data_IF_769992477021
#
_entry.id   IF_769992477021
#
_cell.length_a   1.000
_cell.length_b   1.000
_cell.length_c   1.000
_cell.angle_alpha   90.00
_cell.angle_beta   90.00
_cell.angle_gamma   90.00
#
_symmetry.space_group_name_H-M   'P 1'
#
loop_
_entity.id
_entity.type
_entity.pdbx_description
1 polymer ?
#
# COMPACT_ATOMS: atom_id res chain seq x y z
N UNK A 1 8.63 -8.50 17.27
CA UNK A 1 8.53 -8.36 16.62
C UNK A 1 7.31 -7.93 16.08
N UNK A 2 5.87 -8.37 17.26
CA UNK A 2 4.62 -8.37 17.00
C UNK A 2 4.63 -6.97 17.25
N UNK A 3 5.05 -5.89 18.37
CA UNK A 3 5.06 -4.26 18.92
C UNK A 3 4.99 -3.70 17.04
N UNK A 4 6.42 -4.30 16.71
CA UNK A 4 6.55 -3.37 15.36
C UNK A 4 5.22 -3.04 14.34
N UNK A 5 4.70 -4.28 14.13
CA UNK A 5 3.70 -4.50 13.18
C UNK A 5 2.25 -3.22 13.53
N UNK A 6 2.02 -3.26 14.83
CA UNK A 6 1.46 -2.58 15.78
C UNK A 6 1.73 -0.99 15.27
N UNK A 7 2.86 -1.05 15.62
CA UNK A 7 3.29 0.05 15.64
C UNK A 7 3.13 1.24 13.87
N UNK A 8 3.64 0.10 12.87
CA UNK A 8 3.14 0.35 11.71
C UNK A 8 2.15 0.46 10.96
N UNK A 9 1.06 -0.68 11.62
CA UNK A 9 -0.43 -0.21 11.53
C UNK A 9 -0.98 0.80 11.63
N UNK A 10 -0.43 1.74 13.23
CA UNK A 10 -0.99 2.73 13.86
C UNK A 10 -0.08 4.07 13.00
N UNK A 11 1.20 4.22 12.85
CA UNK A 11 0.92 5.15 11.44
C UNK A 11 1.02 4.99 10.31
N UNK A 12 0.84 4.08 9.76
CA UNK A 12 -0.26 4.24 8.42
C UNK A 12 -1.77 3.95 8.56
N UNK A 13 -2.61 4.09 9.37
CA UNK A 13 -3.93 4.58 10.09
C UNK A 13 -3.72 6.02 10.15
N UNK A 14 -2.52 6.24 11.03
CA UNK A 14 -2.17 7.92 11.40
C UNK A 14 -2.42 8.60 9.95
N UNK A 15 -1.39 8.35 9.01
CA UNK A 15 -1.17 8.71 7.92
C UNK A 15 -2.08 9.17 6.66
N UNK A 16 -3.13 7.74 6.95
CA UNK A 16 -4.23 8.13 5.85
C UNK A 16 -5.58 9.37 6.81
N UNK A 17 -5.39 9.05 7.97
CA UNK A 17 -6.15 10.11 8.81
C UNK A 17 -5.75 11.62 8.99
N UNK A 18 -4.19 11.80 8.56
CA UNK A 18 -3.94 13.06 8.34
C UNK A 18 -4.37 13.37 7.11
N UNK A 19 -3.95 12.49 6.33
CA UNK A 19 -4.39 12.73 4.63
C UNK A 19 -5.53 13.49 4.36
N UNK A 20 -7.13 12.57 5.26
CA UNK A 20 -8.05 12.92 4.68
C UNK A 20 -8.41 14.01 5.73
N UNK A 21 -7.91 14.14 7.10
CA UNK A 21 -8.63 15.65 7.38
C UNK A 21 -7.63 17.22 7.26
N UNK A 22 -6.30 16.82 7.11
CA UNK A 22 -5.33 17.95 7.19
C UNK A 22 -5.29 17.94 5.80
N UNK A 23 -5.18 17.62 4.68
CA UNK A 23 -4.61 17.50 2.85
C UNK A 23 -5.80 18.15 2.77
N UNK A 24 -7.24 18.18 3.34
CA UNK A 24 -8.18 18.64 2.59
C UNK A 24 -8.92 19.80 2.86
N UNK A 25 -8.01 20.75 3.80
CA UNK A 25 -8.42 21.69 4.26
C UNK A 25 -7.04 22.45 3.90
N UNK A 26 -5.70 22.07 4.03
CA UNK A 26 -4.51 23.00 3.95
C UNK A 26 -4.17 24.05 2.94
N UNK A 27 -4.93 23.62 1.83
CA UNK A 27 -4.52 24.52 0.55
C UNK A 27 -4.54 24.12 -0.92
N UNK A 28 -4.63 25.27 -2.19
CA UNK A 28 -5.11 24.62 -3.50
C UNK A 28 -3.87 23.64 -4.00
N UNK A 29 -3.71 22.73 -3.79
CA UNK A 29 -3.34 21.94 -4.43
C UNK A 29 -4.29 21.00 -5.46
N UNK A 30 -4.25 21.82 -7.09
CA UNK A 30 -4.73 20.90 -8.22
C UNK A 30 -4.08 19.46 -8.49
N UNK A 31 -4.16 18.59 -6.35
CA UNK A 31 -3.62 17.11 -6.93
C UNK A 31 -4.72 16.84 -7.62
N UNK A 32 -3.94 15.88 -8.41
CA UNK A 32 -5.00 15.15 -9.74
C UNK A 32 -5.53 14.13 -8.43
N UNK A 33 -6.79 14.49 -8.82
CA UNK A 33 -7.90 13.57 -7.85
C UNK A 33 -7.29 11.82 -7.63
N UNK A 34 -6.65 11.39 -8.73
CA UNK A 34 -5.64 10.20 -8.51
C UNK A 34 -4.59 9.84 -7.62
N UNK A 35 -3.98 10.88 -7.65
CA UNK A 35 -3.05 10.39 -6.42
C UNK A 35 -3.47 11.02 -4.94
N UNK A 36 -4.65 12.09 -4.75
CA UNK A 36 -5.54 11.29 -3.05
C UNK A 36 -5.46 10.38 -2.96
N UNK A 37 -6.50 9.07 -4.43
CA UNK A 37 -7.28 8.32 -3.97
C UNK A 37 -5.64 7.67 -3.96
N UNK A 38 -4.79 7.64 -4.24
CA UNK A 38 -3.53 5.99 -4.42
C UNK A 38 -3.18 6.37 -3.19
N UNK A 39 -2.71 7.64 -2.62
CA UNK A 39 -1.53 7.75 -1.38
C UNK A 39 -3.20 7.52 -0.30
N UNK A 40 -4.18 7.87 -0.20
CA UNK A 40 -5.32 7.31 0.84
C UNK A 40 -5.42 5.71 0.79
N UNK A 41 -5.40 5.02 -0.49
CA UNK A 41 -5.77 3.75 -0.77
C UNK A 41 -4.29 2.99 -0.21
N UNK A 42 -3.54 3.38 -0.76
CA UNK A 42 -1.98 3.24 -0.09
C UNK A 42 -2.05 2.55 1.40
N UNK A 43 -2.15 4.16 1.87
CA UNK A 43 -2.51 3.59 3.45
C UNK A 43 -3.16 2.59 4.20
N UNK A 44 -4.33 2.85 3.65
CA UNK A 44 -5.37 2.10 3.90
C UNK A 44 -5.32 0.57 3.54
N UNK A 45 -4.69 -0.07 2.61
CA UNK A 45 -4.08 -1.25 2.30
C UNK A 45 -3.03 -1.87 3.15
N UNK A 46 -1.93 -0.79 3.21
CA UNK A 46 -1.04 -0.91 4.54
C UNK A 46 -1.22 -1.51 5.73
N UNK A 47 -2.42 -0.33 6.30
CA UNK A 47 -3.06 -0.54 7.79
C UNK A 47 -3.88 -2.43 7.82
N UNK A 48 -4.22 -2.57 6.40
CA UNK A 48 -5.34 -4.12 6.71
C UNK A 48 -4.32 -5.26 6.13
N UNK A 49 -2.85 -4.69 5.72
CA UNK A 49 -1.21 -5.86 5.70
C UNK A 49 -1.06 -6.28 6.99
N UNK A 50 -0.79 -4.93 7.72
CA UNK A 50 -0.64 -5.00 9.37
C UNK A 50 -1.74 -5.65 10.19
N UNK A 51 -2.51 -5.70 10.18
CA UNK A 51 -3.74 -6.00 10.69
C UNK A 51 -3.72 -7.98 10.36
N UNK A 52 -3.64 -7.88 9.03
CA UNK A 52 -3.61 -9.37 8.97
C UNK A 52 -2.04 -9.57 9.42
N UNK A 53 -0.98 -9.26 9.13
CA UNK A 53 0.29 -9.72 9.66
C UNK A 53 0.23 -10.02 10.79
N UNK A 54 -0.40 -9.46 12.05
CA UNK A 54 -0.58 -9.47 13.60
C UNK A 54 -1.69 -10.88 14.32
N UNK A 55 -2.82 -10.86 12.72
CA UNK A 55 -3.11 -12.04 13.11
C UNK A 55 -2.38 -13.10 12.92
N UNK A 56 -1.74 -13.36 11.86
CA UNK A 56 -1.13 -14.47 11.42
C UNK A 56 -0.09 -14.61 12.50
N UNK A 57 0.75 -13.72 12.95
CA UNK A 57 1.71 -13.86 13.99
C UNK A 57 1.17 -14.44 15.48
N UNK A 58 0.26 -14.11 15.54
CA UNK A 58 -0.73 -14.40 16.90
C UNK A 58 -1.15 -15.97 16.87
N UNK A 59 -1.41 -16.15 16.02
CA UNK A 59 -1.52 -17.43 15.42
C UNK A 59 -0.79 -18.84 15.70
N UNK A 60 0.45 -17.63 14.84
CA UNK A 60 1.55 -18.57 15.20
C UNK A 60 2.08 -18.85 16.67
N UNK A 61 2.02 -17.89 17.02
CA UNK A 61 2.18 -18.06 18.83
C UNK A 61 1.71 -18.94 19.59
N UNK A 62 0.78 -18.97 19.34
CA UNK A 62 -0.60 -20.25 19.67
C UNK A 62 -0.03 -21.10 19.52
N UNK A 63 0.25 -21.78 18.06
CA UNK A 63 0.45 -23.12 17.42
C UNK A 63 -0.91 -23.26 16.50
N UNK A 64 -1.59 -22.22 16.07
CA UNK A 64 -2.95 -22.56 15.58
C UNK A 64 -2.25 -22.80 13.94
N UNK A 65 -1.81 -23.56 12.63
CA UNK A 65 -1.60 -24.14 11.90
C UNK A 65 -2.24 -23.27 10.98
N UNK A 66 -3.65 -23.82 11.32
CA UNK A 66 -4.71 -23.03 9.93
C UNK A 66 -5.09 -21.50 10.06
N UNK A 67 -5.42 -21.25 11.16
CA UNK A 67 -5.17 -19.52 11.16
C UNK A 67 -3.91 -18.72 11.05
N UNK A 68 -2.76 -19.42 11.24
CA UNK A 68 -1.68 -19.07 10.41
C UNK A 68 -1.39 -18.86 9.18
N UNK A 69 -2.01 -19.69 8.15
CA UNK A 69 -1.87 -19.59 6.84
C UNK A 69 -3.11 -18.98 6.34
N UNK A 70 -3.86 -19.09 6.97
CA UNK A 70 -5.35 -18.06 6.16
C UNK A 70 -5.16 -17.08 6.75
N UNK A 71 -4.15 -15.70 7.41
CA UNK A 71 -4.53 -14.58 7.47
C UNK A 71 -2.77 -13.85 6.84
N UNK A 72 -1.98 -14.94 6.40
CA UNK A 72 -1.00 -14.85 5.35
C UNK A 72 -0.84 -14.22 4.14
N UNK A 73 -1.72 -15.01 3.43
CA UNK A 73 -1.96 -14.43 2.24
C UNK A 73 -2.73 -13.29 2.20
N UNK A 74 -3.68 -12.86 2.67
CA UNK A 74 -4.42 -11.46 2.80
C UNK A 74 -3.42 -10.38 3.02
N UNK A 75 -2.44 -10.48 4.21
CA UNK A 75 -1.60 -9.52 4.54
C UNK A 75 -0.68 -9.36 3.59
N UNK A 76 -0.17 -10.38 2.31
CA UNK A 76 0.88 -10.65 1.44
C UNK A 76 0.20 -9.53 0.28
N UNK A 77 -0.77 -10.07 -0.04
CA UNK A 77 -1.91 -9.79 -1.17
C UNK A 77 -2.10 -8.07 -0.78
N UNK A 78 -2.33 -7.80 0.46
CA UNK A 78 -2.88 -6.37 0.68
C UNK A 78 -1.68 -5.27 0.72
N UNK A 79 -0.46 -5.87 1.20
CA UNK A 79 0.89 -5.17 1.12
C UNK A 79 1.57 -4.88 -0.11
N UNK A 80 1.10 -5.81 -1.01
CA UNK A 80 1.52 -5.48 -2.72
C UNK A 80 0.58 -4.75 -3.13
N UNK A 81 -0.20 -4.67 -2.99
CA UNK A 81 -1.92 -4.06 -3.20
C UNK A 81 -1.48 -2.12 -2.72
N UNK A 82 -1.43 -2.26 -1.45
CA UNK A 82 -0.57 -1.00 -0.86
C UNK A 82 0.55 -0.26 -1.07
N UNK A 83 1.44 -1.45 -1.80
CA UNK A 83 2.48 -0.58 -2.42
C UNK A 83 2.45 -0.19 -3.60
N UNK A 84 1.63 -1.01 -4.56
CA UNK A 84 1.46 -0.48 -5.47
C UNK A 84 0.61 0.81 -5.76
N UNK A 85 -0.47 1.12 -5.13
CA UNK A 85 -0.55 2.46 -4.94
C UNK A 85 -0.06 3.48 -4.43
N UNK A 86 0.84 2.84 -3.57
CA UNK A 86 1.98 4.05 -3.17
C UNK A 86 2.65 4.54 -4.23
N UNK A 87 3.53 3.48 -4.53
CA UNK A 87 4.08 4.54 -5.99
C UNK A 87 3.44 4.90 -7.02
N UNK A 88 2.33 4.72 -7.03
CA UNK A 88 1.44 5.56 -8.39
C UNK A 88 1.38 7.16 -7.92
N UNK A 89 0.84 6.77 -6.75
CA UNK A 89 1.00 8.48 -5.55
C UNK A 89 1.84 8.92 -6.04
N UNK A 90 3.91 8.72 -5.51
CA UNK A 90 4.71 8.96 -6.12
C UNK A 90 4.88 9.62 -7.64
N UNK A 91 4.78 8.84 -8.61
CA UNK A 91 4.86 9.33 -9.58
C UNK A 91 3.41 10.38 -10.01
N UNK A 92 2.33 10.55 -9.71
CA UNK A 92 1.64 11.16 -9.80
C UNK A 92 2.02 12.71 -9.37
N UNK A 93 2.61 12.37 -7.97
CA UNK A 93 2.96 13.69 -7.60
C UNK A 93 4.63 14.43 -8.21
N UNK A 94 5.36 13.52 -9.02
CA UNK A 94 6.34 13.99 -9.64
C UNK A 94 5.73 14.47 -11.07
N UNK A 95 4.40 13.73 -11.63
CA UNK A 95 4.29 14.46 -12.63
C UNK A 95 3.71 15.91 -12.61
N UNK A 96 3.34 15.84 -11.21
CA UNK A 96 2.20 17.37 -10.96
C UNK A 96 3.56 18.62 -11.22
N UNK A 97 4.28 18.12 -10.57
CA UNK A 97 5.76 18.95 -10.73
C UNK A 97 6.56 19.54 -11.81
N UNK A 98 6.48 18.39 -12.56
CA UNK A 98 6.96 18.38 -14.09
C UNK A 98 6.07 19.21 -14.93
N UNK A 99 4.63 19.23 -14.69
CA UNK A 99 3.57 20.34 -15.86
C UNK A 99 3.92 21.23 -15.41
N UNK A 100 4.45 21.77 -13.57
CA UNK A 100 4.13 23.10 -13.43
C UNK A 100 5.42 23.56 -13.31
N UNK A 101 6.45 23.28 -14.22
CA UNK A 101 8.12 23.38 -13.88
C UNK A 101 8.53 23.39 -13.03
N UNK A 102 8.17 23.02 -11.85
CA UNK A 102 8.88 22.91 -10.18
C UNK A 102 10.22 22.11 -10.51
N UNK A 103 10.23 21.38 -11.17
CA UNK A 103 11.22 20.47 -11.11
C UNK A 103 11.63 20.18 -12.32
N UNK A 104 13.34 19.72 -12.90
CA UNK A 104 13.38 19.56 -14.31
C UNK A 104 13.33 17.73 -14.21
N UNK A 105 13.36 17.01 -15.49
CA UNK A 105 13.01 15.85 -15.58
C UNK A 105 14.05 14.79 -14.54
N UNK A 106 15.33 15.05 -14.18
CA UNK A 106 16.48 14.68 -13.88
C UNK A 106 16.10 14.34 -12.56
N UNK A 107 15.26 15.17 -11.90
CA UNK A 107 15.66 15.57 -10.44
C UNK A 107 14.28 14.87 -10.19
N UNK A 108 13.72 14.13 -10.98
CA UNK A 108 12.59 13.38 -10.73
C UNK A 108 12.07 12.22 -10.72
N UNK A 109 12.78 11.33 -10.01
CA UNK A 109 13.19 9.71 -9.86
C UNK A 109 12.00 8.79 -10.02
N UNK A 110 11.11 9.03 -9.26
CA UNK A 110 10.09 8.01 -9.50
C UNK A 110 9.25 8.06 -10.69
N UNK A 111 9.11 9.62 -11.28
CA UNK A 111 8.64 9.35 -13.03
C UNK A 111 9.48 8.92 -14.22
N UNK A 112 10.57 9.19 -13.68
CA UNK A 112 11.90 9.00 -14.63
C UNK A 112 11.46 7.32 -14.73
N UNK A 113 11.51 6.69 -13.65
CA UNK A 113 11.95 5.25 -13.40
C UNK A 113 10.39 4.54 -13.42
N UNK A 114 9.10 5.22 -14.05
CA UNK A 114 7.68 4.87 -13.85
C UNK A 114 7.28 3.71 -14.27
N UNK A 115 8.12 3.45 -15.12
CA UNK A 115 7.55 2.44 -15.97
C UNK A 115 8.34 0.69 -15.08
N UNK A 116 9.54 1.14 -15.22
CA UNK A 116 10.10 0.24 -14.06
C UNK A 116 9.62 -0.27 -12.72
N UNK A 117 9.12 0.71 -12.14
CA UNK A 117 8.50 0.94 -10.72
C UNK A 117 7.53 -0.19 -10.58
N UNK A 118 6.50 0.79 -12.28
CA UNK A 118 5.27 -0.03 -12.21
C UNK A 118 5.25 -1.33 -12.46
N UNK A 119 6.52 -1.82 -13.49
CA UNK A 119 6.39 -3.59 -13.68
C UNK A 119 6.95 -4.05 -12.71
N UNK A 120 7.58 -4.05 -11.45
CA UNK A 120 8.01 -4.47 -10.16
C UNK A 120 6.99 -4.37 -9.43
N UNK A 121 5.68 -3.43 -9.60
CA UNK A 121 4.46 -3.79 -8.16
C UNK A 121 3.76 -4.47 -9.28
N UNK A 122 3.63 -4.90 -10.49
CA UNK A 122 2.72 -5.36 -10.77
C UNK A 122 3.39 -7.38 -10.94
N UNK A 123 4.57 -7.34 -11.08
CA UNK A 123 4.97 -8.77 -11.16
C UNK A 123 4.69 -9.15 -9.45
N UNK A 124 4.76 -8.42 -8.02
CA UNK A 124 4.61 -8.24 -6.75
C UNK A 124 3.48 -8.46 -6.67
N UNK A 125 2.56 -7.58 -7.05
CA UNK A 125 1.44 -7.70 -6.94
C UNK A 125 0.24 -9.60 -7.43
N UNK A 126 1.42 -9.96 -9.00
CA UNK A 126 0.92 -11.06 -9.62
C UNK A 126 1.56 -12.38 -8.72
N UNK A 127 2.46 -12.30 -7.80
CA UNK A 127 3.02 -13.17 -7.17
C UNK A 127 2.63 -13.05 -5.97
N UNK A 128 1.98 -12.28 -5.68
CA UNK A 128 1.00 -12.45 -4.34
C UNK A 128 -0.21 -12.86 -4.62
N UNK A 129 -0.56 -12.65 -5.60
CA UNK A 129 -2.00 -13.29 -6.29
C UNK A 129 -1.98 -15.02 -6.15
N UNK A 130 -0.56 -15.38 -6.59
CA UNK A 130 -0.32 -17.13 -7.41
C UNK A 130 0.19 -17.69 -5.69
N UNK A 131 0.90 -16.79 -4.90
CA UNK A 131 1.01 -17.38 -3.94
C UNK A 131 -0.23 -17.66 -2.70
N UNK A 132 -1.13 -17.31 -3.03
CA UNK A 132 -2.66 -17.90 -2.87
C UNK A 132 -2.96 -16.43 -1.73
N UNK A 133 -2.97 -15.38 -2.30
CA UNK A 133 -3.28 -13.90 -1.55
C UNK A 133 -4.62 -13.55 -2.67
N UNK A 134 -4.78 -13.75 -3.73
CA UNK A 134 -6.43 -13.36 -4.72
C UNK A 134 -6.91 -14.53 -4.74
N UNK A 135 -6.49 -16.17 -4.00
CA UNK A 135 -7.49 -17.18 -4.15
C UNK A 135 -8.47 -16.96 -2.86
N UNK A 136 -7.94 -16.72 -1.81
CA UNK A 136 -8.74 -16.40 -0.60
C UNK A 136 -9.65 -15.15 -0.96
N UNK A 137 -9.60 -14.29 -1.76
CA UNK A 137 -10.78 -13.26 -1.97
C UNK A 137 -11.49 -13.83 -2.89
N UNK A 138 -11.69 -14.35 -3.73
CA UNK A 138 -11.90 -14.90 -5.14
C UNK A 138 -13.38 -16.34 -4.46
N UNK A 139 -12.36 -17.18 -3.97
CA UNK A 139 -13.49 -18.53 -3.47
C UNK A 139 -13.71 -18.60 -2.23
N UNK A 140 -13.70 -18.28 -1.61
CA UNK A 140 -14.46 -18.18 0.02
C UNK A 140 -14.21 -19.62 0.46
N UNK A 141 -13.13 -20.43 0.62
CA UNK A 141 -13.51 -21.98 1.24
C UNK A 141 -13.03 -21.85 2.18
N UNK A 142 -14.24 -22.39 2.90
CA UNK A 142 -14.49 -22.93 3.98
C UNK A 142 -13.12 -24.07 4.63
#
# INVERSE_FOLDING_TARGET
MKYAIYLYFLWAAGKMAYFYYYKKFERKYSYRKWYVFSHGGSCLMLAVACFCAALSFDAWTEGIERTKYFWMGPSLFTFALGAFFFFESKIALEEEKLRRGEQPLEALHYYRDRYWIRFRTILALLSAILMGGGVFFTLGIS
#
